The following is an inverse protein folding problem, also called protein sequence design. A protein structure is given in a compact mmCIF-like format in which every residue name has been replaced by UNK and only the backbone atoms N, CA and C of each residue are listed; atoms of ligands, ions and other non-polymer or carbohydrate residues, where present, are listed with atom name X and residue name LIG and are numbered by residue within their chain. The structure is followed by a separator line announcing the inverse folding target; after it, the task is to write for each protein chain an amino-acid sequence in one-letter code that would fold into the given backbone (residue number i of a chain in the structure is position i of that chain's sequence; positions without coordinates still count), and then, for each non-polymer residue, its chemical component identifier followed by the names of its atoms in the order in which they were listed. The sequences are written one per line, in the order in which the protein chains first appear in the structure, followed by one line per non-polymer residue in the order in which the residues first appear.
data_IF_076481386713
#
_entry.id   IF_076481386713
#
_cell.length_a   1.000
_cell.length_b   1.000
_cell.length_c   1.000
_cell.angle_alpha   90.00
_cell.angle_beta   90.00
_cell.angle_gamma   90.00
#
_symmetry.space_group_name_H-M   'P 1'
#
loop_
_entity.id
_entity.type
_entity.pdbx_description
1 polymer ?
#
# COMPACT_ATOMS: atom_id res chain seq x y z
N UNK A 1 -43.27 -3.05 -11.58
CA UNK A 1 -41.87 -3.62 -12.02
C UNK A 1 -41.24 -3.63 -10.63
N UNK A 2 -40.94 -4.67 -9.88
CA UNK A 2 -39.88 -4.39 -8.85
C UNK A 2 -38.70 -4.13 -8.97
N UNK A 3 -38.43 -2.78 -8.39
CA UNK A 3 -36.79 -2.49 -8.26
C UNK A 3 -35.85 -2.99 -7.68
N UNK A 4 -35.19 -3.78 -8.29
CA UNK A 4 -34.25 -4.50 -8.07
C UNK A 4 -33.34 -3.44 -8.10
N UNK A 5 -32.48 -3.19 -6.77
CA UNK A 5 -31.24 -2.40 -6.74
C UNK A 5 -30.05 -2.41 -7.48
N UNK A 6 -29.68 -1.97 -7.92
CA UNK A 6 -28.66 -1.98 -8.98
C UNK A 6 -27.70 -2.47 -8.24
N UNK A 7 -26.57 -3.98 -8.04
CA UNK A 7 -25.86 -4.17 -7.23
C UNK A 7 -24.50 -2.99 -7.66
N UNK A 8 -23.54 -2.81 -6.30
CA UNK A 8 -22.54 -2.08 -6.73
C UNK A 8 -21.33 -2.52 -7.66
N UNK A 9 -20.75 -2.20 -8.58
CA UNK A 9 -19.52 -2.67 -8.82
C UNK A 9 -18.58 -3.03 -8.15
N UNK A 10 -18.26 -4.48 -7.85
CA UNK A 10 -17.03 -4.77 -7.25
C UNK A 10 -15.91 -4.48 -7.80
N UNK A 11 -15.08 -3.74 -6.83
CA UNK A 11 -13.54 -2.95 -7.29
C UNK A 11 -12.15 -3.84 -6.16
N UNK A 12 -11.07 -4.54 -6.98
CA UNK A 12 -10.37 -4.36 -5.75
C UNK A 12 -9.28 -3.05 -5.58
N UNK A 13 -8.83 -3.34 -5.01
CA UNK A 13 -7.65 -2.65 -3.80
C UNK A 13 -6.06 -2.91 -4.39
N UNK A 14 -5.35 -2.48 -4.69
CA UNK A 14 -3.79 -2.81 -4.65
C UNK A 14 -3.38 -1.69 -4.06
N UNK A 15 -2.61 -2.03 -2.66
CA UNK A 15 -2.14 -0.64 -2.39
C UNK A 15 -0.92 -0.36 -1.72
N UNK A 16 -0.10 0.66 -2.74
CA UNK A 16 1.42 0.57 -2.73
C UNK A 16 1.99 0.66 -1.02
N UNK A 17 3.00 0.38 -0.40
CA UNK A 17 4.03 0.92 0.51
C UNK A 17 4.46 2.39 0.46
N UNK A 18 4.60 3.03 1.29
CA UNK A 18 5.29 4.22 1.29
C UNK A 18 6.07 5.01 2.82
N UNK A 19 5.96 4.08 3.28
CA UNK A 19 5.99 4.67 4.91
C UNK A 19 4.70 5.33 5.63
N UNK A 20 5.08 6.70 5.89
CA UNK A 20 3.92 7.82 6.52
C UNK A 20 3.50 8.23 5.14
N UNK A 21 4.06 8.33 3.91
CA UNK A 21 3.12 8.73 2.26
C UNK A 21 2.00 7.57 2.43
N UNK A 22 1.82 6.53 3.15
CA UNK A 22 0.73 5.93 3.55
C UNK A 22 -0.70 6.70 3.90
N UNK A 23 -0.30 7.56 4.75
CA UNK A 23 -1.62 8.60 5.04
C UNK A 23 -2.47 9.32 3.50
N UNK A 24 -1.48 9.06 2.34
CA UNK A 24 -2.19 9.83 1.11
C UNK A 24 -2.97 8.63 1.00
N UNK A 25 -2.84 7.56 0.98
CA UNK A 25 -3.73 6.54 0.38
C UNK A 25 -4.95 6.42 1.88
N UNK A 26 -4.91 6.40 3.03
CA UNK A 26 -5.64 6.93 3.77
C UNK A 26 -6.62 7.50 3.66
N UNK A 27 -6.18 9.10 2.78
CA UNK A 27 -7.25 9.68 2.25
C UNK A 27 -7.69 9.32 1.15
N UNK A 28 -7.46 8.38 -0.08
CA UNK A 28 -8.02 7.90 -0.86
C UNK A 28 -9.29 7.35 -0.85
N UNK A 29 -9.14 5.85 0.29
CA UNK A 29 -9.63 5.23 0.93
C UNK A 29 -10.60 6.01 1.71
N UNK A 30 -10.27 6.46 2.54
CA UNK A 30 -11.33 7.50 2.82
C UNK A 30 -12.49 8.50 1.90
N UNK A 31 -12.09 8.96 1.14
CA UNK A 31 -12.81 9.53 0.11
C UNK A 31 -13.80 8.33 -0.83
N UNK A 32 -13.15 7.28 -0.75
CA UNK A 32 -13.55 6.12 -1.82
C UNK A 32 -14.78 5.22 -0.84
N UNK A 33 -14.72 5.13 0.62
CA UNK A 33 -15.59 4.51 1.27
C UNK A 33 -16.66 5.57 1.88
N UNK A 34 -16.71 6.59 1.63
CA UNK A 34 -17.57 7.93 1.98
C UNK A 34 -18.09 7.97 0.63
N UNK A 35 -17.70 7.56 -0.30
CA UNK A 35 -18.63 7.93 -1.78
C UNK A 35 -19.59 6.57 -1.78
N UNK A 36 -19.27 5.40 -1.35
CA UNK A 36 -19.70 4.23 -1.11
C UNK A 36 -20.70 3.70 -1.90
N UNK A 37 -19.94 3.78 -3.46
CA UNK A 37 -20.37 3.69 -4.68
C UNK A 37 -19.67 2.91 -5.09
N UNK A 38 -18.40 1.33 -4.62
CA UNK A 38 -18.17 0.05 -4.88
C UNK A 38 -18.28 -1.01 -3.37
N UNK A 39 -18.16 -1.72 -4.15
CA UNK A 39 -18.49 -3.41 -3.58
C UNK A 39 -16.40 -3.86 -2.85
N UNK A 40 -16.02 -3.92 -2.25
CA UNK A 40 -14.50 -3.42 -2.34
C UNK A 40 -14.68 -5.24 -1.67
N UNK A 41 -13.88 -5.89 -2.93
CA UNK A 41 -13.86 -7.19 -3.28
C UNK A 41 -12.90 -8.05 -2.80
N UNK A 42 -11.43 -7.71 -3.01
CA UNK A 42 -9.84 -7.95 -2.53
C UNK A 42 -9.14 -6.86 -2.39
N UNK A 43 -8.17 -7.09 -1.32
CA UNK A 43 -7.04 -5.48 -1.18
C UNK A 43 -5.86 -6.16 -0.99
N UNK A 44 -5.15 -5.98 -1.98
CA UNK A 44 -3.37 -6.37 -1.86
C UNK A 44 -2.36 -5.14 -1.45
N UNK A 45 -2.01 -5.63 -0.22
CA UNK A 45 -1.29 -4.29 0.36
C UNK A 45 0.07 -4.70 0.84
N UNK A 46 1.15 -3.54 0.91
CA UNK A 46 2.41 -3.84 1.37
C UNK A 46 2.38 -2.82 2.13
N UNK A 47 3.39 -3.02 3.35
CA UNK A 47 3.89 -1.72 4.10
C UNK A 47 2.69 -0.84 4.49
N UNK A 48 3.66 0.08 4.84
CA UNK A 48 1.89 1.45 4.92
C UNK A 48 0.23 1.03 4.39
N UNK A 49 0.50 -0.18 3.22
CA UNK A 49 -0.58 -0.65 2.15
C UNK A 49 -1.01 -1.42 2.75
N UNK A 50 -0.47 -2.16 3.20
CA UNK A 50 -0.65 -3.33 4.49
C UNK A 50 -1.68 -3.54 5.29
N UNK A 51 -0.91 -2.06 5.94
CA UNK A 51 -1.95 -1.64 7.15
C UNK A 51 -3.24 -0.95 7.02
N UNK A 52 -3.68 -0.34 5.78
CA UNK A 52 -4.72 0.61 5.49
C UNK A 52 -5.32 -0.53 5.28
N UNK A 53 -5.26 -1.50 3.99
CA UNK A 53 -6.06 -2.42 3.61
C UNK A 53 -6.61 -3.70 4.52
N UNK A 54 -5.90 -3.81 5.96
CA UNK A 54 -6.00 -4.56 6.79
C UNK A 54 -6.94 -4.15 7.97
N UNK A 55 -7.46 -3.14 8.29
CA UNK A 55 -8.02 -1.37 9.08
C UNK A 55 -9.32 -1.23 8.07
N UNK A 56 -9.16 -1.25 6.59
CA UNK A 56 -10.31 -1.42 5.74
C UNK A 56 -11.34 -2.91 6.03
N UNK A 57 -10.62 -3.60 5.75
CA UNK A 57 -11.00 -5.01 5.82
C UNK A 57 -11.80 -5.10 7.05
N UNK A 58 -11.02 -4.86 8.17
CA UNK A 58 -11.82 -4.98 9.66
C UNK A 58 -12.83 -3.88 9.78
N UNK A 59 -13.10 -2.62 9.11
CA UNK A 59 -13.81 -1.85 9.61
C UNK A 59 -15.33 -1.79 8.91
N UNK A 60 -15.06 -2.03 7.47
CA UNK A 60 -15.98 -3.09 6.91
C UNK A 60 -16.51 -4.13 7.23
N UNK A 61 -15.66 -5.54 7.82
CA UNK A 61 -16.60 -6.46 8.35
C UNK A 61 -17.57 -5.79 9.90
N UNK A 62 -16.97 -4.99 10.43
CA UNK A 62 -17.41 -4.86 11.72
C UNK A 62 -19.13 -4.24 11.81
N UNK A 63 -18.92 -2.56 10.78
CA UNK A 63 -20.13 -1.82 10.39
C UNK A 63 -19.71 -1.01 9.15
N UNK A 64 -19.27 -1.66 8.12
CA UNK A 64 -19.81 -1.02 6.72
C UNK A 64 -18.47 -0.48 6.73
N UNK A 65 -18.70 1.09 5.56
CA UNK A 65 -17.65 1.90 4.98
C UNK A 65 -17.59 2.75 6.06
N UNK A 66 -18.59 3.01 7.47
CA UNK A 66 -18.44 4.33 8.11
C UNK A 66 -17.32 3.90 9.43
N UNK A 67 -17.26 2.35 9.59
CA UNK A 67 -16.50 2.08 10.50
C UNK A 67 -15.18 1.86 9.71
N UNK A 68 -14.97 1.57 8.17
CA UNK A 68 -13.65 1.42 7.70
C UNK A 68 -13.00 3.04 8.34
N UNK A 69 -13.40 4.13 7.79
CA UNK A 69 -13.36 5.22 7.96
C UNK A 69 -12.25 5.67 9.10
N UNK A 70 -13.87 4.97 10.33
CA UNK A 70 -12.92 5.44 11.52
C UNK A 70 -11.80 4.80 11.96
N UNK A 71 -11.72 3.37 11.78
CA UNK A 71 -10.92 2.68 12.26
C UNK A 71 -8.97 3.02 11.01
N UNK A 72 -9.05 3.45 10.05
CA UNK A 72 -8.49 4.28 9.59
C UNK A 72 -7.52 5.87 10.04
N UNK A 73 -8.93 6.72 10.57
CA UNK A 73 -8.99 7.82 11.05
C UNK A 73 -8.01 7.92 12.83
N UNK A 74 -8.69 6.85 13.07
CA UNK A 74 -7.74 6.18 14.62
C UNK A 74 -6.61 5.82 14.55
N UNK A 75 -5.86 5.29 13.51
CA UNK A 75 -5.30 4.40 13.56
C UNK A 75 -4.21 5.49 13.29
N UNK A 76 -3.93 6.28 12.27
CA UNK A 76 -3.51 6.92 11.65
C UNK A 76 -3.15 8.31 12.84
N UNK A 77 -4.35 8.73 13.72
CA UNK A 77 -4.06 9.56 14.43
C UNK A 77 -3.32 9.40 15.43
N UNK A 78 -3.55 7.96 16.30
CA UNK A 78 -2.66 7.47 16.68
C UNK A 78 -1.58 7.23 16.73
N UNK A 79 -0.82 6.91 15.34
CA UNK A 79 0.39 7.00 14.87
C UNK A 79 1.19 8.13 14.86
N UNK A 80 0.32 9.69 14.63
CA UNK A 80 0.91 10.34 14.22
C UNK A 80 1.08 11.49 15.83
N UNK A 81 0.73 10.86 16.98
CA UNK A 81 0.55 11.38 18.49
C UNK A 81 1.97 10.58 18.97
N UNK A 82 2.97 9.83 18.33
CA UNK A 82 4.40 9.43 18.83
C UNK A 82 5.38 10.07 18.52
N UNK A 83 5.29 11.35 17.29
CA UNK A 83 6.52 11.85 17.27
C UNK A 83 6.44 13.78 17.63
N UNK A 84 7.32 13.72 18.56
CA UNK A 84 7.29 14.86 19.38
C UNK A 84 7.75 16.06 18.58
N UNK A 85 7.13 17.04 18.18
CA UNK A 85 7.48 18.12 17.35
C UNK A 85 8.93 18.85 17.23
N UNK A 86 9.27 18.73 18.32
CA UNK A 86 10.77 18.89 18.97
C UNK A 86 11.92 18.27 18.31
N UNK A 87 11.14 17.21 17.32
CA UNK A 87 12.48 16.47 17.03
C UNK A 87 12.26 16.78 15.31
N UNK A 88 11.68 17.48 14.92
CA UNK A 88 11.50 18.44 13.22
C UNK A 88 11.61 19.69 12.89
N UNK A 89 12.67 19.91 11.79
CA UNK A 89 12.24 21.18 11.34
C UNK A 89 11.58 21.59 10.52
N UNK A 90 11.19 22.84 10.26
CA UNK A 90 10.77 22.63 8.69
C UNK A 90 11.55 23.84 8.20
N UNK A 91 11.67 23.72 7.06
CA UNK A 91 12.47 24.65 5.97
C UNK A 91 11.46 25.69 5.24
N UNK A 92 12.11 26.43 4.58
CA UNK A 92 11.45 27.82 3.77
C UNK A 92 10.49 27.20 2.50
N UNK A 93 10.61 26.19 2.60
CA UNK A 93 9.46 25.76 1.32
C UNK A 93 8.13 24.95 2.28
N UNK A 94 7.99 24.93 3.66
CA UNK A 94 7.17 23.96 4.48
C UNK A 94 8.12 22.38 4.71
N UNK A 95 9.02 22.29 4.11
CA UNK A 95 9.53 20.98 3.76
C UNK A 95 10.02 20.96 5.25
N UNK A 96 9.54 19.72 5.75
CA UNK A 96 9.79 18.79 7.51
C UNK A 96 10.83 18.07 7.07
N UNK A 97 11.76 18.16 7.86
CA UNK A 97 12.90 17.17 8.19
C UNK A 97 13.14 17.06 9.63
N UNK A 98 13.55 15.73 9.49
CA UNK A 98 14.72 15.41 11.46
C UNK A 98 15.45 16.99 11.81
N UNK A 99 15.37 17.06 12.56
CA UNK A 99 16.51 18.49 13.55
C UNK A 99 17.59 17.31 13.08
N UNK A 100 18.39 18.26 13.35
CA UNK A 100 20.59 18.01 13.33
C UNK A 100 20.63 16.78 14.11
N UNK A 101 20.05 17.08 15.82
CA UNK A 101 20.18 16.11 16.67
C UNK A 101 19.47 14.63 16.49
N UNK A 102 18.47 14.83 16.14
CA UNK A 102 17.44 13.72 15.90
C UNK A 102 17.96 12.94 14.65
N UNK A 103 18.73 13.39 13.73
CA UNK A 103 19.85 12.94 12.34
C UNK A 103 20.89 12.26 12.97
N UNK A 104 21.44 13.00 13.70
CA UNK A 104 22.36 12.57 14.53
C UNK A 104 22.09 11.44 15.37
N UNK A 105 21.05 11.06 16.17
CA UNK A 105 20.34 9.88 16.61
C UNK A 105 20.36 8.85 16.05
N UNK A 106 19.19 8.82 15.11
CA UNK A 106 19.04 8.05 13.82
C UNK A 106 20.55 7.48 13.18
N UNK A 107 21.73 8.59 12.98
CA UNK A 107 22.34 7.81 12.49
C UNK A 107 23.32 6.66 13.35
N UNK A 108 23.52 7.27 14.12
CA UNK A 108 24.13 6.43 15.81
C UNK A 108 23.20 4.86 15.92
N UNK A 109 21.97 5.29 15.68
CA UNK A 109 20.81 3.60 16.04
C UNK A 109 21.47 3.05 14.21
N UNK A 110 21.95 3.15 13.87
CA UNK A 110 21.85 2.24 12.80
C UNK A 110 23.29 1.95 12.81
N UNK A 111 24.31 1.96 13.84
CA UNK A 111 25.45 1.57 14.32
C UNK A 111 24.96 0.34 14.75
N UNK A 112 24.05 -0.17 15.04
CA UNK A 112 23.97 -1.04 15.98
C UNK A 112 22.94 -1.72 15.57
N UNK A 113 22.72 -3.23 15.81
CA UNK A 113 21.26 -4.04 15.52
C UNK A 113 20.50 -3.41 16.50
N UNK A 114 18.89 -3.74 15.64
CA UNK A 114 18.09 -3.60 16.35
C UNK A 114 17.45 -3.74 17.65
N UNK A 115 17.91 -5.20 18.07
CA UNK A 115 17.99 -6.11 19.38
C UNK A 115 19.19 -5.31 19.90
N UNK A 116 20.38 -4.48 20.32
CA UNK A 116 21.17 -4.15 20.21
C UNK A 116 20.97 -3.08 21.64
N UNK A 117 19.23 -2.05 20.54
CA UNK A 117 18.91 -0.85 20.51
C UNK A 117 17.66 -0.93 21.54
N UNK A 118 17.01 -1.87 21.27
CA UNK A 118 15.72 -2.43 21.92
C UNK A 118 15.74 -3.39 22.57
N UNK A 119 16.39 -3.99 23.68
CA UNK A 119 16.57 -5.68 23.95
C UNK A 119 15.19 -6.16 24.71
N UNK A 120 14.12 -5.55 25.00
CA UNK A 120 12.73 -5.39 25.94
C UNK A 120 11.89 -5.67 24.96
N UNK A 121 12.21 -5.55 23.34
CA UNK A 121 11.62 -6.01 21.91
C UNK A 121 9.94 -5.13 21.96
N UNK A 122 9.93 -3.74 22.82
CA UNK A 122 8.84 -3.10 23.04
C UNK A 122 8.33 -2.72 21.24
N UNK A 123 7.22 -2.96 20.91
CA UNK A 123 7.01 -2.68 18.92
C UNK A 123 5.85 -1.52 19.19
N UNK A 124 5.72 -0.64 19.41
CA UNK A 124 4.28 0.55 19.40
C UNK A 124 3.33 -0.32 18.29
N UNK A 125 4.06 -0.20 16.90
CA UNK A 125 2.98 -0.49 16.18
C UNK A 125 2.05 -1.86 16.51
N UNK A 126 2.91 -3.17 17.15
CA UNK A 126 2.42 -4.13 17.36
C UNK A 126 1.08 -3.58 18.46
N UNK A 127 1.54 -2.83 19.71
CA UNK A 127 0.55 -2.22 20.55
C UNK A 127 -0.73 -2.02 19.76
N UNK A 128 -0.88 -1.41 18.79
CA UNK A 128 -1.74 -0.31 18.61
C UNK A 128 -2.49 -1.02 17.45
N UNK A 129 -2.22 -2.48 16.55
CA UNK A 129 -2.70 -3.15 16.18
C UNK A 129 -3.18 -4.10 16.61
N UNK A 130 -3.02 -4.41 17.94
CA UNK A 130 -3.50 -5.79 18.93
C UNK A 130 -5.37 -4.47 19.16
N UNK A 131 -4.73 -3.43 19.54
CA UNK A 131 -6.01 -2.52 20.08
C UNK A 131 -7.06 -2.25 19.06
N UNK A 132 -6.63 -1.86 17.59
CA UNK A 132 -7.48 -1.31 17.04
C UNK A 132 -8.03 -2.68 15.83
N UNK A 133 -7.13 -3.69 15.75
CA UNK A 133 -7.69 -5.05 14.90
C UNK A 133 -8.14 -5.99 15.28
N UNK A 134 -9.10 -6.30 15.27
CA UNK A 134 -9.83 -8.39 15.47
C UNK A 134 -9.43 -8.68 14.29
N UNK A 135 -8.09 -9.67 14.91
CA UNK A 135 -7.55 -10.51 13.21
C UNK A 135 -8.36 -11.71 13.31
N UNK A 136 -9.08 -12.22 14.83
CA UNK A 136 -10.06 -13.33 14.46
C UNK A 136 -11.43 -12.91 14.12
N UNK A 137 -11.72 -11.82 13.62
CA UNK A 137 -12.82 -11.73 12.28
C UNK A 137 -12.32 -11.45 11.20
N UNK A 138 -11.04 -11.56 10.95
CA UNK A 138 -10.50 -11.02 9.95
C UNK A 138 -10.56 -12.10 9.14
N UNK A 139 -10.07 -13.65 10.22
CA UNK A 139 -9.99 -14.71 9.72
C UNK A 139 -10.78 -15.47 9.35
N UNK A 140 -11.98 -15.31 10.09
CA UNK A 140 -13.36 -15.86 9.57
C UNK A 140 -13.66 -15.90 8.16
N UNK A 141 -13.32 -14.77 7.43
CA UNK A 141 -13.26 -14.28 5.80
C UNK A 141 -15.25 -14.08 5.38
N UNK A 142 -15.55 -13.15 6.58
CA UNK A 142 -16.74 -12.45 6.09
C UNK A 142 -17.15 -10.74 5.33
N UNK A 143 -15.36 -10.78 4.86
CA UNK A 143 -15.21 -9.70 4.05
C UNK A 143 -14.49 -9.50 3.13
N UNK A 144 -13.70 -8.23 2.32
CA UNK A 144 -13.19 -8.49 1.55
C UNK A 144 -12.15 -9.29 1.19
N UNK A 145 -11.62 -9.96 0.43
CA UNK A 145 -10.25 -11.04 0.34
C UNK A 145 -8.92 -9.80 0.56
N UNK A 146 -8.26 -10.71 1.41
CA UNK A 146 -6.69 -9.84 1.85
C UNK A 146 -5.57 -10.47 1.58
N UNK A 147 -4.64 -9.75 0.67
CA UNK A 147 -3.37 -10.40 0.25
C UNK A 147 -2.03 -9.59 0.79
N UNK A 148 -1.99 -9.93 1.98
CA UNK A 148 -0.41 -9.21 2.41
C UNK A 148 0.95 -9.55 2.54
N UNK A 149 1.95 -8.55 1.66
CA UNK A 149 3.04 -9.20 1.06
C UNK A 149 4.13 -8.92 2.09
N UNK A 150 4.84 -9.93 2.11
CA UNK A 150 6.17 -9.67 3.15
C UNK A 150 7.06 -10.61 2.28
N UNK A 151 8.39 -10.16 2.35
CA UNK A 151 9.52 -10.90 1.97
C UNK A 151 10.24 -11.41 3.19
N UNK A 152 10.78 -12.97 2.48
CA UNK A 152 11.32 -13.65 3.06
C UNK A 152 13.07 -13.40 3.55
N UNK A 153 13.75 -12.72 4.27
CA UNK A 153 14.91 -12.17 4.50
C UNK A 153 16.06 -13.28 4.17
N UNK A 154 15.84 -15.01 4.42
CA UNK A 154 16.94 -15.61 3.80
C UNK A 154 17.45 -16.25 1.98
N UNK A 155 15.63 -15.66 1.53
CA UNK A 155 15.35 -16.06 0.30
C UNK A 155 15.03 -15.23 -0.62
N UNK A 156 14.49 -13.82 0.06
CA UNK A 156 13.70 -12.76 -1.26
C UNK A 156 12.85 -13.06 -1.32
N UNK A 157 12.19 -14.58 -1.22
CA UNK A 157 10.87 -15.22 -1.65
C UNK A 157 9.88 -14.18 -1.42
N UNK A 158 9.10 -13.86 -2.15
CA UNK A 158 7.54 -13.48 -1.58
C UNK A 158 6.80 -14.32 -0.75
N UNK A 159 6.08 -13.85 -0.21
CA UNK A 159 5.27 -14.53 1.07
C UNK A 159 3.90 -13.49 1.25
N UNK A 160 2.87 -14.18 0.54
CA UNK A 160 1.53 -13.54 0.71
C UNK A 160 0.95 -14.41 1.88
N UNK A 161 0.45 -13.22 2.72
CA UNK A 161 -0.67 -13.77 3.96
C UNK A 161 -2.30 -13.58 3.54
N UNK A 162 -2.87 -14.39 3.61
CA UNK A 162 -4.59 -14.62 3.27
C UNK A 162 -5.13 -14.15 3.78
N UNK A 163 -6.61 -13.89 4.49
CA UNK A 163 -7.46 -14.04 5.43
C UNK A 163 -7.17 -14.76 6.35
N UNK A 164 -6.76 -16.27 6.30
CA UNK A 164 -6.98 -17.72 7.20
C UNK A 164 -5.29 -17.02 7.89
N UNK A 165 -4.74 -16.84 7.36
CA UNK A 165 -3.20 -16.91 7.79
C UNK A 165 -3.10 -15.48 8.39
N UNK A 166 -3.74 -14.41 8.45
CA UNK A 166 -3.75 -12.89 8.74
C UNK A 166 -3.85 -12.63 10.26
N UNK A 167 -2.91 -12.49 10.86
CA UNK A 167 -2.39 -11.94 12.03
C UNK A 167 -1.54 -10.79 12.68
N UNK A 168 -1.36 -9.86 14.20
CA UNK A 168 -0.56 -9.12 14.25
C UNK A 168 1.00 -9.00 13.41
N UNK A 169 1.47 -10.29 12.95
CA UNK A 169 2.91 -10.89 12.74
C UNK A 169 2.68 -10.77 11.48
N UNK A 170 1.79 -10.92 10.47
CA UNK A 170 2.12 -10.99 8.77
C UNK A 170 1.86 -9.44 8.88
N UNK A 171 1.12 -8.28 9.22
CA UNK A 171 0.99 -7.35 9.38
C UNK A 171 2.45 -6.66 9.93
N UNK A 172 3.39 -6.49 10.76
CA UNK A 172 4.80 -6.45 11.32
C UNK A 172 5.58 -6.54 10.37
N UNK A 173 5.53 -7.51 9.57
CA UNK A 173 6.42 -8.65 8.62
C UNK A 173 6.45 -7.72 7.35
N UNK A 174 4.88 -7.05 6.61
CA UNK A 174 4.93 -6.60 5.56
C UNK A 174 5.42 -5.28 6.17
N UNK A 175 6.24 -4.87 7.47
CA UNK A 175 6.27 -3.55 7.77
C UNK A 175 7.51 -3.18 7.74
N UNK A 176 8.19 -4.25 7.84
CA UNK A 176 9.30 -4.57 8.72
C UNK A 176 10.69 -4.32 7.58
N UNK A 177 11.00 -2.57 7.81
CA UNK A 177 12.27 -2.58 7.33
C UNK A 177 13.31 -2.77 8.32
N UNK A 178 14.75 -3.77 7.50
CA UNK A 178 15.66 -4.08 7.99
C UNK A 178 16.57 -3.16 8.85
N UNK A 179 16.97 -2.14 8.51
CA UNK A 179 17.56 -1.10 9.25
C UNK A 179 16.95 -0.16 10.05
N UNK A 180 15.38 -0.26 10.35
CA UNK A 180 14.91 0.62 11.09
C UNK A 180 14.39 -0.45 12.27
N UNK A 181 13.94 -1.72 11.82
CA UNK A 181 12.95 -2.69 12.53
C UNK A 181 13.55 -4.10 13.08
N UNK A 182 13.41 -5.00 14.01
CA UNK A 182 13.69 -6.24 14.60
C UNK A 182 13.07 -7.26 13.27
N UNK A 183 13.77 -7.70 12.59
CA UNK A 183 13.04 -8.82 11.92
C UNK A 183 12.27 -10.12 12.50
N UNK A 184 11.28 -9.71 11.71
CA UNK A 184 9.88 -10.60 12.46
C UNK A 184 9.96 -12.43 12.50
N UNK A 185 9.37 -12.90 13.42
CA UNK A 185 9.90 -14.36 12.81
C UNK A 185 8.53 -14.67 12.70
N UNK A 186 8.28 -15.73 12.27
CA UNK A 186 6.78 -16.25 11.99
C UNK A 186 6.87 -17.69 11.16
N UNK A 187 6.87 -18.55 12.66
CA UNK A 187 7.18 -19.72 12.55
C UNK A 187 8.31 -20.54 12.59
N UNK A 188 9.22 -19.46 12.87
CA UNK A 188 10.69 -19.48 12.87
C UNK A 188 11.30 -19.27 11.85
N UNK A 189 10.63 -18.59 10.77
CA UNK A 189 11.42 -17.82 9.77
C UNK A 189 11.35 -16.14 9.74
N UNK A 190 12.83 -15.90 9.00
CA UNK A 190 12.66 -14.41 9.25
C UNK A 190 12.40 -13.67 7.92
N UNK A 191 11.52 -12.46 8.32
CA UNK A 191 10.26 -11.60 7.39
C UNK A 191 11.29 -10.52 7.16
N UNK A 192 10.77 -9.51 6.13
CA UNK A 192 11.08 -7.95 5.98
C UNK A 192 9.79 -7.39 4.84
N UNK A 193 10.19 -6.50 5.20
CA UNK A 193 9.02 -5.71 4.24
C UNK A 193 9.05 -6.24 2.85
N UNK A 194 7.33 -6.24 2.71
CA UNK A 194 7.16 -6.60 1.32
C UNK A 194 7.66 -6.44 0.20
N UNK A 195 7.92 -5.04 0.42
CA UNK A 195 8.29 -3.86 -0.51
C UNK A 195 9.49 -4.42 -1.29
N UNK A 196 10.45 -5.38 -0.75
CA UNK A 196 11.57 -5.96 -1.50
C UNK A 196 11.28 -7.05 -2.28
N UNK A 197 9.93 -7.49 -2.59
CA UNK A 197 9.87 -8.76 -3.73
C UNK A 197 8.14 -8.36 -3.73
N UNK A 198 7.40 -7.68 -3.88
CA UNK A 198 5.44 -7.28 -4.08
C UNK A 198 5.37 -6.00 -3.58
N UNK A 199 4.86 -4.67 -4.19
CA UNK A 199 4.91 -3.36 -3.98
C UNK A 199 4.05 -2.74 -4.75
N UNK A 200 2.34 -2.86 -4.65
CA UNK A 200 1.74 -4.14 -3.89
C UNK A 200 1.56 -5.40 -5.43
N UNK A 201 1.49 -6.41 -4.91
CA UNK A 201 1.13 -7.90 -5.39
C UNK A 201 0.12 -7.97 -6.26
N UNK A 202 -0.05 -7.99 -7.17
CA UNK A 202 -1.67 -7.70 -8.34
C UNK A 202 -1.98 -9.18 -8.66
N UNK A 203 -1.01 -10.47 -8.43
CA UNK A 203 -1.52 -12.07 -8.87
C UNK A 203 -2.57 -12.50 -7.91
N UNK A 204 -2.30 -12.65 -6.72
CA UNK A 204 -3.30 -12.42 -5.45
C UNK A 204 -4.56 -12.31 -6.26
N UNK A 205 -5.00 -10.84 -6.63
CA UNK A 205 -6.39 -10.21 -6.85
C UNK A 205 -6.76 -11.10 -8.25
N UNK A 206 -5.80 -11.29 -8.68
CA UNK A 206 -6.06 -12.37 -10.55
C UNK A 206 -6.85 -13.63 -9.91
N UNK A 207 -5.73 -13.73 -9.18
CA UNK A 207 -6.07 -15.64 -8.85
C UNK A 207 -7.30 -16.29 -8.00
N UNK A 208 -7.62 -15.40 -7.14
CA UNK A 208 -8.48 -15.50 -6.21
C UNK A 208 -9.91 -15.02 -6.96
N UNK A 209 -11.18 -16.19 -7.28
CA UNK A 209 -12.10 -15.99 -7.77
C UNK A 209 -13.15 -15.22 -7.57
N UNK A 210 -13.29 -14.89 -6.24
CA UNK A 210 -13.68 -14.20 -5.32
C UNK A 210 -13.33 -12.28 -5.56
N UNK A 211 -12.07 -12.33 -5.83
CA UNK A 211 -11.93 -10.90 -6.45
C UNK A 211 -12.17 -10.31 -7.66
N UNK A 212 -13.10 -8.85 -7.65
CA UNK A 212 -12.94 -8.15 -8.99
C UNK A 212 -12.54 -8.18 -9.80
N UNK A 213 -12.87 -8.23 -11.11
CA UNK A 213 -11.92 -8.11 -12.52
C UNK A 213 -11.66 -6.64 -12.65
N UNK A 214 -12.06 -5.42 -11.83
CA UNK A 214 -11.36 -4.07 -11.71
C UNK A 214 -10.36 -4.10 -10.39
N UNK A 215 -9.33 -3.32 -10.56
CA UNK A 215 -8.77 -2.99 -9.60
C UNK A 215 -7.58 -1.53 -9.77
N UNK A 216 -8.42 -1.27 -8.82
CA UNK A 216 -7.52 0.14 -8.32
C UNK A 216 -6.20 0.41 -8.12
N UNK A 217 -5.19 0.57 -8.70
CA UNK A 217 -4.26 0.76 -8.40
C UNK A 217 -4.21 2.13 -7.25
N UNK A 218 -3.03 2.38 -6.04
CA UNK A 218 -2.98 3.07 -5.25
C UNK A 218 -1.47 3.30 -5.73
N UNK A 219 -0.84 3.91 -6.02
CA UNK A 219 0.77 3.65 -6.20
C UNK A 219 0.88 5.34 -5.64
N UNK A 220 2.01 5.29 -4.50
CA UNK A 220 2.63 6.30 -3.84
C UNK A 220 4.38 6.83 -4.49
N UNK A 221 5.31 6.05 -4.90
CA UNK A 221 6.49 6.12 -5.41
C UNK A 221 5.71 6.95 -6.30
N UNK A 222 7.02 7.98 -6.56
CA UNK A 222 7.45 8.00 -7.89
C UNK A 222 7.86 7.41 -9.30
N UNK A 223 6.79 7.51 -10.29
CA UNK A 223 8.00 6.18 -11.49
C UNK A 223 8.84 6.66 -11.91
N UNK A 224 9.14 8.28 -12.07
CA UNK A 224 9.99 8.81 -13.05
C UNK A 224 11.06 10.17 -11.78
N UNK A 225 12.19 9.88 -11.85
CA UNK A 225 12.83 10.67 -10.73
C UNK A 225 13.57 11.59 -12.35
N UNK A 226 13.91 13.01 -12.39
CA UNK A 226 14.41 14.26 -12.61
C UNK A 226 15.71 14.07 -12.84
N UNK A 227 16.18 13.38 -12.02
CA UNK A 227 18.02 13.59 -11.67
C UNK A 227 18.20 12.44 -11.53
N UNK A 228 19.76 12.25 -11.65
CA UNK A 228 20.69 11.15 -11.62
C UNK A 228 20.97 11.85 -9.82
N UNK A 229 21.24 10.51 -8.76
CA UNK A 229 21.66 10.92 -7.47
C UNK A 229 22.84 10.85 -7.64
N UNK A 230 23.77 11.69 -6.81
CA UNK A 230 25.24 12.35 -6.94
C UNK A 230 25.64 11.78 -5.49
N UNK A 231 24.79 11.98 -4.31
CA UNK A 231 25.49 11.56 -2.90
C UNK A 231 25.02 10.19 -2.22
N UNK A 232 25.52 9.71 -1.31
CA UNK A 232 25.72 8.53 -1.01
C UNK A 232 24.12 8.29 -0.49
N UNK A 233 24.00 9.45 0.40
CA UNK A 233 22.31 9.32 0.58
C UNK A 233 21.48 9.39 -0.42
N UNK A 234 21.40 10.26 -1.53
CA UNK A 234 20.86 10.21 -1.99
C UNK A 234 20.48 8.30 -3.20
N UNK A 235 21.95 8.19 -3.02
CA UNK A 235 21.92 6.86 -4.07
C UNK A 235 21.58 5.46 -3.10
N UNK A 236 21.62 5.78 -1.98
CA UNK A 236 20.94 4.53 -1.00
C UNK A 236 19.16 4.85 -1.21
N UNK A 237 18.60 5.82 -0.79
CA UNK A 237 17.53 6.14 -1.41
C UNK A 237 16.85 5.86 -2.56
N UNK A 238 17.68 5.93 -3.71
CA UNK A 238 17.32 5.31 -5.44
C UNK A 238 17.14 4.29 -4.86
N UNK A 239 18.38 3.85 -4.58
CA UNK A 239 18.36 2.13 -4.67
C UNK A 239 17.79 1.13 -3.97
N UNK A 240 17.08 1.75 -3.14
CA UNK A 240 15.93 1.18 -1.70
C UNK A 240 14.36 1.43 -2.87
N UNK A 241 14.28 2.69 -3.66
CA UNK A 241 13.30 2.84 -4.36
C UNK A 241 13.02 2.16 -5.13
N UNK A 242 14.15 1.73 -6.12
CA UNK A 242 14.02 0.83 -7.18
C UNK A 242 13.60 -0.56 -6.39
N UNK A 243 14.52 -0.91 -5.83
CA UNK A 243 14.23 -2.32 -5.09
C UNK A 243 12.92 -2.69 -4.77
N UNK A 244 12.12 -1.40 -3.94
CA UNK A 244 10.79 -1.72 -3.78
C UNK A 244 9.83 -1.86 -5.30
N UNK A 245 10.26 -1.43 -6.32
CA UNK A 245 9.20 -0.70 -7.53
C UNK A 245 9.53 -1.69 -8.60
N UNK A 246 11.13 -2.47 -8.94
CA UNK A 246 11.14 -3.23 -9.65
C UNK A 246 10.13 -4.95 -9.53
N UNK A 247 10.25 -5.44 -8.32
CA UNK A 247 9.47 -6.69 -8.55
C UNK A 247 7.94 -6.16 -9.11
N UNK A 248 7.13 -5.04 -8.71
CA UNK A 248 5.82 -4.42 -9.37
C UNK A 248 5.33 -4.27 -10.86
N UNK A 249 7.29 -3.83 -10.98
CA UNK A 249 7.00 -3.98 -12.88
C UNK A 249 7.51 -4.40 -13.58
N UNK A 250 7.64 -5.58 -12.64
CA UNK A 250 8.23 -6.70 -13.84
C UNK A 250 6.63 -7.76 -13.88
N UNK A 251 6.16 -7.61 -12.99
CA UNK A 251 4.35 -8.29 -12.67
C UNK A 251 3.63 -7.13 -13.17
N UNK A 252 3.72 -6.14 -13.48
CA UNK A 252 3.03 -5.49 -14.37
C UNK A 252 3.09 -5.76 -15.56
N UNK A 253 4.22 -5.47 -16.58
CA UNK A 253 5.04 -6.09 -17.65
C UNK A 253 4.28 -7.42 -17.82
N UNK A 254 4.14 -8.29 -17.05
CA UNK A 254 4.05 -9.74 -17.56
C UNK A 254 2.49 -10.09 -17.74
N UNK A 255 1.59 -9.50 -16.61
CA UNK A 255 0.37 -9.67 -16.97
C UNK A 255 0.14 -8.46 -18.44
N UNK A 256 0.46 -7.75 -18.81
CA UNK A 256 0.12 -6.58 -19.94
C UNK A 256 0.49 -7.79 -20.92
N UNK A 257 1.69 -8.07 -20.79
CA UNK A 257 2.33 -9.15 -21.93
C UNK A 257 0.97 -10.38 -22.01
N UNK A 258 0.78 -10.88 -21.12
CA UNK A 258 -0.47 -11.93 -21.00
C UNK A 258 -1.91 -11.33 -21.34
N UNK A 259 -2.17 -10.51 -21.71
CA UNK A 259 -3.28 -9.44 -21.79
C UNK A 259 -3.30 -8.99 -23.41
N UNK A 260 -2.00 -8.79 -23.70
CA UNK A 260 -1.80 -8.58 -24.77
C UNK A 260 -1.76 -9.67 -25.84
N UNK A 261 -1.05 -10.84 -25.76
CA UNK A 261 -0.76 -12.28 -25.89
C UNK A 261 -2.02 -13.35 -26.08
N UNK A 262 -3.31 -12.84 -25.46
CA UNK A 262 -4.08 -13.58 -25.41
C UNK A 262 -5.22 -14.07 -26.52
N UNK A 263 -5.17 -15.39 -26.83
CA UNK A 263 -5.63 -15.74 -27.88
C UNK A 263 -6.72 -15.79 -28.62
N UNK A 264 -7.07 -15.70 -29.62
CA UNK A 264 -8.63 -15.56 -30.60
C UNK A 264 -9.57 -15.95 -29.79
N UNK A 265 -10.95 -15.05 -30.05
CA UNK A 265 -12.32 -15.01 -29.48
C UNK A 265 -12.45 -16.29 -29.53
N UNK A 266 -12.17 -16.74 -30.21
CA UNK A 266 -12.80 -18.40 -30.44
C UNK A 266 -12.34 -19.63 -29.16
N UNK A 267 -11.44 -19.73 -28.61
CA UNK A 267 -11.01 -20.66 -27.15
C UNK A 267 -11.86 -20.13 -25.77
N UNK A 268 -12.63 -21.26 -25.47
CA UNK A 268 -12.94 -20.59 -24.22
C UNK A 268 -11.68 -20.74 -23.15
N UNK A 269 -11.42 -19.37 -22.26
CA UNK A 269 -10.90 -18.76 -21.30
C UNK A 269 -11.32 -19.80 -20.10
N UNK A 270 -10.24 -20.09 -19.60
CA UNK A 270 -11.10 -21.02 -17.93
C UNK A 270 -10.04 -20.28 -16.22
N UNK A 271 -10.50 -20.28 -15.79
CA UNK A 271 -9.50 -20.02 -13.90
C UNK A 271 -8.92 -18.45 -14.29
N UNK A 272 -7.81 -18.64 -14.18
CA UNK A 272 -6.48 -17.50 -13.94
C UNK A 272 -6.52 -16.99 -15.15
N UNK A 273 -6.18 -17.67 -16.95
CA UNK A 273 -5.88 -16.85 -18.11
C UNK A 273 -7.60 -15.89 -18.22
N UNK A 274 -8.61 -16.40 -17.82
CA UNK A 274 -9.81 -15.65 -18.28
C UNK A 274 -9.72 -14.28 -16.94
N UNK A 275 -9.13 -14.60 -15.78
CA UNK A 275 -9.16 -13.42 -15.09
C UNK A 275 -8.14 -12.45 -15.56
N UNK A 276 -7.04 -12.57 -16.14
CA UNK A 276 -5.45 -11.68 -16.40
C UNK A 276 -6.60 -11.38 -17.50
N UNK A 277 -7.37 -12.08 -18.41
CA UNK A 277 -7.74 -11.52 -19.80
C UNK A 277 -8.62 -10.32 -19.56
N UNK A 278 -9.57 -10.35 -18.18
CA UNK A 278 -10.52 -9.76 -18.31
C UNK A 278 -10.47 -8.32 -17.17
N UNK A 279 -9.06 -8.93 -16.86
CA UNK A 279 -8.93 -7.48 -15.77
C UNK A 279 -8.32 -6.26 -16.10
N UNK A 280 -9.29 -5.74 -15.86
CA UNK A 280 -9.58 -3.90 -15.67
C UNK A 280 -8.53 -3.03 -14.83
N UNK A 281 -7.76 -2.47 -15.09
CA UNK A 281 -6.90 -1.31 -14.40
C UNK A 281 -7.51 0.29 -14.27
N UNK A 282 -7.17 0.79 -12.98
CA UNK A 282 -7.62 2.20 -12.19
C UNK A 282 -7.05 2.54 -12.13
N UNK A 283 -6.56 3.97 -11.83
CA UNK A 283 -5.09 4.35 -10.96
C UNK A 283 -5.71 5.38 -10.26
N UNK A 284 -5.30 5.72 -9.02
CA UNK A 284 -4.91 7.10 -8.13
C UNK A 284 -3.45 7.66 -8.09
N UNK A 285 -3.32 8.55 -8.24
CA UNK A 285 -1.52 8.60 -8.75
C UNK A 285 -1.09 9.57 -7.79
N UNK A 286 0.15 9.40 -6.62
CA UNK A 286 0.08 9.85 -5.48
C UNK A 286 1.22 11.08 -6.18
N UNK A 287 2.54 10.26 -7.34
CA UNK A 287 3.08 11.00 -7.61
C UNK A 287 3.14 12.42 -7.70
N UNK A 288 2.56 12.93 -8.58
CA UNK A 288 1.79 14.50 -8.50
C UNK A 288 1.92 15.55 -6.95
N UNK A 289 1.81 14.94 -6.44
CA UNK A 289 1.70 15.31 -4.53
C UNK A 289 3.11 15.00 -4.10
N UNK A 290 3.60 13.93 -3.97
CA UNK A 290 4.40 13.13 -3.58
C UNK A 290 5.96 13.29 -3.78
N UNK A 291 6.23 13.46 -5.32
CA UNK A 291 7.54 13.82 -5.79
C UNK A 291 8.22 14.62 -5.05
N UNK A 292 7.66 15.81 -5.05
CA UNK A 292 8.44 16.80 -4.62
C UNK A 292 8.39 17.03 -3.17
N UNK A 293 8.09 15.89 -2.40
CA UNK A 293 9.18 15.69 -1.16
C UNK A 293 9.88 15.22 -0.98
N UNK A 294 10.62 15.03 0.20
CA UNK A 294 12.13 14.89 0.40
C UNK A 294 11.71 13.19 1.22
N UNK A 295 12.69 12.66 0.43
CA UNK A 295 12.66 10.73 0.82
C UNK A 295 12.59 10.57 2.37
N UNK A 296 13.30 11.65 3.51
CA UNK A 296 13.18 11.24 5.13
C UNK A 296 11.44 11.60 5.21
N UNK A 297 10.76 12.29 4.69
CA UNK A 297 9.29 12.03 5.06
C UNK A 297 8.81 11.36 4.90
N UNK A 298 9.12 10.24 4.77
CA UNK A 298 8.76 8.67 4.22
C UNK A 298 8.80 8.20 6.05
N UNK A 299 9.34 8.55 6.29
CA UNK A 299 9.81 8.09 8.04
C UNK A 299 9.14 8.98 9.42
N UNK A 300 8.86 10.46 8.39
CA UNK A 300 8.09 11.39 9.66
C UNK A 300 6.12 11.19 10.01
N UNK A 301 6.48 10.35 11.17
CA UNK A 301 4.82 10.18 11.31
C UNK A 301 4.72 11.41 12.07
N UNK A 302 4.34 12.65 12.23
CA UNK A 302 4.04 13.81 12.32
C UNK A 302 2.53 13.96 12.02
N UNK A 303 1.81 14.12 12.99
CA UNK A 303 -0.33 14.37 12.62
C UNK A 303 -0.20 15.59 11.77
N UNK A 304 0.20 16.74 12.10
CA UNK A 304 -0.70 17.81 11.16
C UNK A 304 0.22 17.26 9.77
N UNK A 305 1.08 16.59 9.20
CA UNK A 305 2.15 16.33 8.15
C UNK A 305 0.90 15.55 7.53
N UNK A 306 0.45 13.72 8.34
CA UNK A 306 0.19 12.82 7.88
C UNK A 306 -1.72 13.69 7.49
N UNK A 307 -2.22 14.43 8.79
CA UNK A 307 -3.35 15.10 8.11
C UNK A 307 -3.23 15.97 6.33
N UNK A 308 -2.31 17.11 6.17
CA UNK A 308 -2.02 16.89 4.72
C UNK A 308 -2.34 16.34 3.62
N UNK A 309 -1.05 15.16 4.42
CA UNK A 309 -1.19 13.72 3.49
C UNK A 309 -2.68 13.40 2.82
N UNK A 310 -3.29 12.92 3.95
CA UNK A 310 -4.44 12.35 3.73
C UNK A 310 -5.55 13.49 3.22
N UNK A 311 -5.28 14.85 3.21
CA UNK A 311 -6.30 15.71 2.14
C UNK A 311 -6.29 16.00 1.31
N UNK A 312 -4.79 15.37 0.25
CA UNK A 312 -4.16 15.29 -0.85
C UNK A 312 -5.09 13.66 -1.32
N UNK A 313 -4.93 13.37 -0.79
CA UNK A 313 -5.36 11.84 -1.17
C UNK A 313 -6.55 11.60 -1.18
N UNK A 314 -7.38 12.74 -0.74
CA UNK A 314 -9.08 13.06 -0.78
C UNK A 314 -9.10 13.34 -1.90
N UNK A 315 -8.55 14.43 -2.18
CA UNK A 315 -8.64 15.35 -3.18
C UNK A 315 -8.49 14.48 -4.72
N UNK A 316 -7.18 13.67 -4.74
CA UNK A 316 -7.27 12.77 -5.87
C UNK A 316 -8.15 11.86 -6.07
N UNK A 317 -8.18 10.77 -5.05
CA UNK A 317 -9.48 10.03 -5.01
C UNK A 317 -11.09 10.74 -5.95
N UNK A 318 -11.35 11.81 -4.94
CA UNK A 318 -12.28 12.96 -5.62
C UNK A 318 -12.31 12.77 -7.16
N UNK A 319 -10.84 13.74 -7.89
CA UNK A 319 -10.93 13.68 -9.10
C UNK A 319 -11.03 12.04 -9.55
N UNK A 320 -10.81 11.47 -9.09
CA UNK A 320 -10.93 10.14 -9.68
C UNK A 320 -12.39 9.73 -9.66
N UNK A 321 -12.97 9.77 -9.19
CA UNK A 321 -14.61 9.54 -8.11
C UNK A 321 -15.39 10.68 -9.54
N UNK A 322 -14.75 11.87 -9.78
CA UNK A 322 -15.41 12.48 -11.02
C UNK A 322 -15.17 12.46 -12.52
N UNK A 323 -13.61 12.25 -12.34
CA UNK A 323 -13.46 11.75 -14.10
C UNK A 323 -14.13 10.15 -14.58
N UNK A 324 -13.19 8.76 -13.93
CA UNK A 324 -13.07 7.64 -14.10
C UNK A 324 -13.72 6.80 -13.29
N UNK A 325 -14.46 6.78 -12.30
CA UNK A 325 -15.31 6.01 -11.57
C UNK A 325 -16.50 5.13 -12.36
N UNK A 326 -16.42 5.74 -13.20
CA UNK A 326 -18.04 5.40 -14.12
C UNK A 326 -17.44 4.45 -15.46
N UNK A 327 -16.38 3.61 -15.33
CA UNK A 327 -15.12 3.26 -16.38
C UNK A 327 -15.42 1.86 -15.55
N UNK A 328 -15.47 1.86 -13.92
CA UNK A 328 -15.21 0.55 -13.25
C UNK A 328 -16.26 -0.48 -13.18
N UNK A 329 -16.14 -1.52 -14.27
CA UNK A 329 -16.91 -2.72 -14.46
C UNK A 329 -17.13 -3.05 -15.73
N UNK A 330 -16.74 -1.74 -16.78
CA UNK A 330 -16.93 -1.20 -18.25
C UNK A 330 -15.70 -1.33 -19.00
N UNK A 331 -14.66 -0.93 -18.66
CA UNK A 331 -13.32 -0.33 -19.30
C UNK A 331 -12.29 -0.08 -18.38
N UNK A 332 -11.01 0.14 -18.75
CA UNK A 332 -9.90 -0.05 -18.36
C UNK A 332 -10.33 1.60 -18.06
N UNK A 333 -9.92 2.05 -17.13
CA UNK A 333 -8.82 3.61 -16.66
C UNK A 333 -8.01 4.25 -16.87
N UNK A 334 -6.73 3.03 -17.03
CA UNK A 334 -5.49 3.27 -16.99
C UNK A 334 -5.17 2.01 -17.83
N UNK A 335 -4.18 1.96 -19.07
CA UNK A 335 -3.59 1.01 -19.17
C UNK A 335 -1.84 0.55 -18.99
N UNK A 336 -2.28 -0.84 -18.60
CA UNK A 336 -1.09 -1.33 -18.11
C UNK A 336 0.64 -0.67 -18.81
N UNK A 337 0.85 -0.98 -20.28
CA UNK A 337 2.05 -0.57 -20.84
C UNK A 337 2.25 0.97 -20.40
N UNK A 338 1.16 1.70 -20.06
CA UNK A 338 1.96 3.43 -19.53
C UNK A 338 2.21 3.43 -18.36
N UNK A 339 2.24 2.58 -17.58
CA UNK A 339 2.53 2.51 -15.80
C UNK A 339 3.74 1.93 -16.07
N UNK A 340 4.06 0.05 -17.03
CA UNK A 340 5.94 0.22 -17.52
C UNK A 340 6.63 0.95 -17.69
N UNK A 341 6.08 1.50 -19.00
CA UNK A 341 6.86 2.47 -20.03
C UNK A 341 7.18 3.97 -19.33
N UNK A 342 7.99 3.88 -18.85
CA UNK A 342 8.22 5.30 -18.09
C UNK A 342 9.16 5.95 -19.18
N UNK A 343 9.11 5.79 -20.57
CA UNK A 343 9.73 6.24 -21.52
C UNK A 343 8.84 7.00 -22.64
N UNK A 344 7.50 6.98 -22.64
CA UNK A 344 6.88 7.42 -23.62
C UNK A 344 6.37 8.69 -23.26
N UNK A 345 7.24 9.37 -23.02
CA UNK A 345 6.91 11.42 -23.24
C UNK A 345 8.23 12.05 -23.26
N UNK A 346 8.53 12.02 -24.73
CA UNK A 346 9.84 12.52 -25.25
C UNK A 346 9.49 13.53 -26.59
#
# INVERSE_FOLDING_TARGET
MPFFPSRRPALNLALQGGGAHGAFTWGVLDALLEADRFDIAGISGTSAGAINGVLVAHGLQQGGPAAARAALDGFWSAVGARIPFEWLTVGEDDALAFNPLARLMMRWSKLFAPHELNPLGRNPLRELLAEQVDFAALRSGAGPRLAIAATHANSGRLKVFDNAAMDIDAVLASTCLPTLHHTVLIDGEPYWDGGYSANPALMPLLADSQCADDTLLVLLAPRQHARTPRSTAEIAERAMDIAFQAPFLRELGLIDQLQSASPSRWWPRVGLERRIANARWHLVDGAPTLAALHGETRLIAYLPFLQRLREAGRMAAQAWLARDAEQVGRSNGVELRTLADCNAVG
#
